data_IF_200764241976
#
_entry.id   IF_200764241976
#
_cell.length_a   1.000
_cell.length_b   1.000
_cell.length_c   1.000
_cell.angle_alpha   90.00
_cell.angle_beta   90.00
_cell.angle_gamma   90.00
#
_symmetry.space_group_name_H-M   'P 1'
#
loop_
_entity.id
_entity.type
_entity.pdbx_description
1 polymer ?
#
# COMPACT_ATOMS: atom_id res chain seq x y z
N UNK A 1 -3.25 -15.20 17.44
CA UNK A 1 -3.25 -15.29 18.14
C UNK A 1 -4.54 -16.08 18.28
N UNK A 2 -5.10 -16.79 19.32
CA UNK A 2 -6.83 -17.48 19.28
C UNK A 2 -7.88 -16.64 19.75
N UNK A 3 -7.25 -15.35 20.72
CA UNK A 3 -8.25 -14.32 21.20
C UNK A 3 -8.06 -13.11 19.85
N UNK A 4 -7.23 -12.86 19.34
CA UNK A 4 -7.61 -12.24 17.98
C UNK A 4 -8.68 -12.87 16.97
N UNK A 5 -8.50 -13.79 16.96
CA UNK A 5 -9.93 -14.81 16.19
C UNK A 5 -10.39 -14.72 16.85
N UNK A 6 -11.00 -14.68 17.77
CA UNK A 6 -12.10 -15.03 18.32
C UNK A 6 -12.71 -13.83 18.58
N UNK A 7 -12.08 -12.25 18.83
CA UNK A 7 -12.87 -10.95 18.55
C UNK A 7 -13.54 -11.39 17.12
N UNK A 8 -12.75 -11.09 16.04
CA UNK A 8 -13.86 -11.21 14.99
C UNK A 8 -14.95 -12.69 14.48
N UNK A 9 -14.24 -13.68 14.84
CA UNK A 9 -15.46 -14.82 15.17
C UNK A 9 -17.06 -14.55 15.32
N UNK A 10 -16.63 -13.84 17.02
CA UNK A 10 -17.92 -13.75 17.40
C UNK A 10 -18.20 -12.11 16.72
N UNK A 11 -18.10 -11.48 16.14
CA UNK A 11 -18.66 -10.37 15.71
C UNK A 11 -19.12 -10.91 14.13
N UNK A 12 -18.97 -11.75 13.08
CA UNK A 12 -19.15 -12.39 12.33
C UNK A 12 -20.48 -13.24 12.85
N UNK A 13 -20.69 -13.55 13.84
CA UNK A 13 -21.54 -15.22 14.02
C UNK A 13 -22.79 -13.83 14.72
N UNK A 14 -22.60 -12.83 14.70
CA UNK A 14 -23.48 -11.87 14.91
C UNK A 14 -24.71 -11.36 13.66
N UNK A 15 -23.64 -11.88 12.22
CA UNK A 15 -24.28 -11.11 11.75
C UNK A 15 -24.55 -12.38 10.61
N UNK A 16 -24.02 -13.32 10.83
CA UNK A 16 -24.21 -14.63 9.80
C UNK A 16 -25.00 -15.54 10.49
N UNK A 17 -26.17 -15.62 9.90
CA UNK A 17 -26.87 -16.90 10.30
C UNK A 17 -27.26 -18.25 9.73
N UNK A 18 -26.76 -17.72 8.39
CA UNK A 18 -26.91 -19.21 7.66
C UNK A 18 -25.69 -19.70 7.79
N UNK A 19 -25.79 -20.83 8.41
CA UNK A 19 -24.39 -22.14 7.91
C UNK A 19 -23.53 -21.94 9.82
N UNK A 20 -22.62 -22.61 9.40
CA UNK A 20 -21.54 -22.76 10.20
C UNK A 20 -20.40 -21.66 10.26
N UNK A 21 -20.14 -20.95 11.29
CA UNK A 21 -18.86 -20.23 10.74
C UNK A 21 -17.90 -21.15 11.57
N UNK A 22 -16.95 -21.38 10.11
CA UNK A 22 -15.18 -22.00 11.06
C UNK A 22 -14.40 -21.13 10.67
N UNK A 23 -13.12 -21.05 11.44
CA UNK A 23 -11.77 -20.32 11.15
C UNK A 23 -11.30 -21.19 10.59
N UNK A 24 -11.05 -20.66 8.89
CA UNK A 24 -9.66 -21.33 8.07
C UNK A 24 -8.84 -20.76 7.82
N UNK A 25 -7.30 -21.26 8.18
CA UNK A 25 -5.79 -20.66 7.71
C UNK A 25 -5.58 -20.79 7.19
N UNK A 26 -5.56 -19.97 6.42
CA UNK A 26 -5.59 -19.91 4.78
C UNK A 26 -3.83 -19.95 4.56
N UNK A 27 -2.99 -19.73 4.92
CA UNK A 27 -1.78 -19.63 4.91
C UNK A 27 -0.79 -20.66 5.86
N UNK A 28 0.14 -21.23 5.07
CA UNK A 28 1.48 -22.29 6.31
C UNK A 28 1.27 -21.77 7.66
N UNK A 29 1.70 -20.53 7.67
CA UNK A 29 2.12 -19.57 9.07
C UNK A 29 0.99 -19.81 9.95
N UNK A 30 -0.21 -19.24 9.58
CA UNK A 30 -1.53 -19.12 10.43
C UNK A 30 -2.04 -20.86 10.55
N UNK A 31 -1.89 -21.73 9.76
CA UNK A 31 -2.24 -22.86 9.53
C UNK A 31 -1.33 -24.23 10.58
N UNK A 32 0.16 -23.63 11.04
CA UNK A 32 1.17 -23.81 12.15
C UNK A 32 0.78 -23.08 13.53
N UNK A 33 0.43 -22.11 13.32
CA UNK A 33 -0.49 -21.33 14.67
C UNK A 33 -1.44 -21.88 15.33
N UNK A 34 -2.60 -22.47 14.28
CA UNK A 34 -3.61 -22.70 14.26
C UNK A 34 -3.36 -24.32 15.31
N UNK A 35 -2.46 -25.32 14.69
CA UNK A 35 -2.18 -26.53 15.07
C UNK A 35 -1.76 -26.86 16.41
N UNK A 36 -1.30 -25.65 17.15
CA UNK A 36 -0.64 -25.45 18.17
C UNK A 36 -1.83 -24.83 19.53
N UNK A 37 -2.86 -24.24 18.83
CA UNK A 37 -3.84 -23.58 19.51
C UNK A 37 -4.51 -24.83 20.11
N UNK A 38 -4.59 -25.25 21.96
CA UNK A 38 -5.48 -26.16 22.69
C UNK A 38 -6.87 -25.46 22.85
N UNK A 39 -7.36 -26.11 22.63
CA UNK A 39 -8.69 -25.95 22.47
C UNK A 39 -9.38 -24.40 22.16
N UNK A 40 -9.42 -24.21 20.86
CA UNK A 40 -9.58 -22.53 20.59
C UNK A 40 -11.35 -22.59 20.36
N UNK A 41 -11.88 -21.69 21.51
CA UNK A 41 -13.51 -21.49 21.71
C UNK A 41 -13.95 -20.84 20.48
N UNK A 42 -13.29 -21.43 19.47
CA UNK A 42 -14.55 -21.35 18.21
C UNK A 42 -14.07 -22.62 16.90
N UNK A 43 -15.01 -23.37 16.12
CA UNK A 43 -14.40 -23.70 14.98
C UNK A 43 -13.39 -23.62 14.37
N UNK A 44 -12.36 -24.72 14.22
CA UNK A 44 -11.06 -24.67 13.37
C UNK A 44 -11.28 -25.58 12.00
N UNK A 45 -11.16 -25.55 11.25
CA UNK A 45 -11.22 -26.46 10.12
C UNK A 45 -9.29 -26.18 9.68
N UNK A 46 -8.60 -27.24 9.75
CA UNK A 46 -7.32 -27.76 9.37
C UNK A 46 -7.22 -28.61 8.07
N UNK A 47 -8.82 -28.93 7.48
CA UNK A 47 -8.69 -30.03 6.40
C UNK A 47 -8.35 -28.84 4.85
N UNK A 48 -7.93 -29.91 4.04
CA UNK A 48 -7.91 -28.99 2.51
C UNK A 48 -9.53 -28.90 2.01
N UNK A 49 -9.79 -27.09 1.40
CA UNK A 49 -10.18 -27.02 0.86
C UNK A 49 -11.57 -27.30 -0.22
N UNK A 50 -9.86 -27.78 -0.86
CA UNK A 50 -9.81 -27.89 -2.51
C UNK A 50 -8.13 -29.09 -2.84
N UNK A 51 -8.05 -29.37 -3.38
CA UNK A 51 -6.38 -30.04 -3.73
C UNK A 51 -5.57 -29.32 -3.86
N UNK A 52 -4.45 -29.11 -3.21
CA UNK A 52 -3.42 -27.98 -3.21
C UNK A 52 -3.21 -27.48 -4.26
N UNK A 53 -3.66 -26.26 -4.93
CA UNK A 53 -3.67 -25.67 -6.44
C UNK A 53 -2.15 -25.28 -6.64
N UNK A 54 -1.62 -26.13 -7.45
CA UNK A 54 0.18 -26.02 -7.82
C UNK A 54 0.27 -24.56 -8.30
N UNK A 55 -0.34 -23.84 -8.74
CA UNK A 55 -0.96 -22.64 -9.41
C UNK A 55 -1.66 -21.85 -9.15
N UNK A 56 -1.60 -20.69 -8.56
CA UNK A 56 -2.61 -19.45 -8.62
C UNK A 56 -2.53 -18.10 -9.21
N UNK A 57 -2.97 -17.30 -10.70
CA UNK A 57 -2.72 -16.12 -11.03
C UNK A 57 -3.68 -15.59 -9.92
N UNK A 58 -2.73 -14.49 -9.83
CA UNK A 58 -3.65 -12.92 -8.89
C UNK A 58 -3.27 -12.03 -9.73
N UNK A 59 -2.28 -12.13 -10.83
CA UNK A 59 -2.47 -10.71 -12.10
C UNK A 59 -2.04 -11.40 -13.02
N UNK A 60 -2.58 -11.15 -13.98
CA UNK A 60 -2.43 -11.54 -15.23
C UNK A 60 -1.88 -10.39 -15.84
N UNK A 61 -0.50 -10.54 -16.38
CA UNK A 61 0.47 -9.65 -17.22
C UNK A 61 1.40 -9.99 -17.77
N UNK A 62 2.21 -9.14 -18.11
CA UNK A 62 3.62 -9.81 -18.92
C UNK A 62 4.19 -8.18 -18.28
N UNK A 63 5.82 -8.75 -17.81
CA UNK A 63 6.55 -8.11 -17.24
C UNK A 63 8.26 -8.31 -17.36
N UNK A 64 8.98 -7.76 -17.28
CA UNK A 64 10.17 -7.75 -18.31
C UNK A 64 11.52 -7.35 -16.97
N UNK A 65 12.49 -8.70 -16.81
CA UNK A 65 13.26 -8.07 -15.51
C UNK A 65 14.24 -8.64 -15.07
N UNK A 66 15.00 -9.05 -14.23
CA UNK A 66 15.89 -9.44 -13.81
C UNK A 66 15.55 -10.79 -12.77
N UNK A 67 15.64 -11.83 -12.44
CA UNK A 67 15.26 -13.05 -11.78
C UNK A 67 16.13 -12.76 -10.54
N UNK A 68 15.38 -12.15 -9.44
CA UNK A 68 16.10 -13.01 -8.06
C UNK A 68 15.09 -13.81 -7.06
N UNK A 69 16.14 -15.14 -7.11
CA UNK A 69 15.28 -15.72 -5.96
C UNK A 69 15.70 -15.69 -4.88
N UNK A 70 14.86 -16.00 -3.89
CA UNK A 70 15.04 -14.94 -2.48
C UNK A 70 14.12 -16.05 -1.82
N UNK A 71 15.26 -16.48 -0.55
CA UNK A 71 14.00 -16.90 1.36
C UNK A 71 13.83 -15.75 1.31
N UNK A 72 13.33 -15.83 2.74
CA UNK A 72 12.59 -14.85 3.59
C UNK A 72 13.67 -13.69 3.91
N UNK A 73 14.79 -14.29 4.31
CA UNK A 73 15.83 -13.40 5.12
C UNK A 73 16.43 -12.61 3.92
N UNK A 74 16.83 -13.13 3.12
CA UNK A 74 17.33 -12.50 1.43
C UNK A 74 16.17 -11.04 1.10
N UNK A 75 14.64 -11.63 0.43
CA UNK A 75 14.17 -10.61 0.75
C UNK A 75 13.95 -9.36 1.64
N UNK A 76 13.85 -9.82 2.82
CA UNK A 76 13.78 -8.65 4.13
C UNK A 76 14.89 -7.89 3.93
N UNK A 77 16.01 -8.53 3.55
CA UNK A 77 17.22 -7.61 3.51
C UNK A 77 16.91 -6.68 2.50
N UNK A 78 16.62 -7.29 0.98
CA UNK A 78 16.68 -6.80 -0.21
C UNK A 78 15.45 -5.61 0.14
N UNK A 79 14.30 -5.76 0.51
CA UNK A 79 13.21 -4.75 0.70
C UNK A 79 13.38 -3.96 1.87
N UNK A 80 14.02 -3.76 2.98
CA UNK A 80 14.37 -3.04 4.04
C UNK A 80 15.44 -1.99 3.78
N UNK A 81 16.81 -2.53 2.75
CA UNK A 81 17.53 -1.92 2.20
C UNK A 81 17.25 -0.80 0.82
N UNK A 82 16.10 -0.81 0.80
CA UNK A 82 15.69 -0.09 -0.84
C UNK A 82 16.47 -0.57 -2.00
N UNK A 83 16.97 -2.03 -1.89
CA UNK A 83 17.50 -1.81 -3.31
C UNK A 83 16.51 -3.28 -4.22
N UNK A 84 14.86 -2.85 -3.62
CA UNK A 84 14.12 -3.60 -4.61
C UNK A 84 13.86 -2.57 -5.76
N UNK A 85 13.78 -3.05 -7.29
CA UNK A 85 13.61 -2.55 -8.51
C UNK A 85 12.76 -3.16 -9.44
N UNK A 86 12.27 -1.63 -9.84
CA UNK A 86 11.58 -1.80 -11.10
C UNK A 86 11.69 -2.74 -12.12
N UNK A 87 12.98 -3.28 -12.26
CA UNK A 87 14.04 -3.80 -12.72
C UNK A 87 13.84 -5.35 -12.39
N UNK A 88 13.61 -5.84 -11.46
CA UNK A 88 13.53 -7.36 -10.23
C UNK A 88 12.00 -7.83 -10.72
N UNK A 89 12.24 -8.92 -10.89
CA UNK A 89 11.20 -10.14 -11.23
C UNK A 89 11.46 -10.82 -9.65
N UNK A 90 10.80 -10.61 -8.55
CA UNK A 90 10.81 -11.68 -7.56
C UNK A 90 10.54 -13.17 -7.15
N UNK A 91 11.04 -13.77 -7.05
CA UNK A 91 10.97 -14.98 -7.05
C UNK A 91 11.14 -15.95 -5.39
N UNK A 92 10.47 -15.65 -4.71
CA UNK A 92 10.03 -15.89 -3.37
C UNK A 92 9.52 -17.09 -3.25
N UNK A 93 10.21 -17.74 -1.29
CA UNK A 93 9.69 -18.75 -0.89
C UNK A 93 8.45 -18.97 0.06
N UNK A 94 7.97 -17.36 0.43
CA UNK A 94 7.18 -16.77 1.09
C UNK A 94 6.38 -15.77 0.39
N UNK A 95 4.79 -15.69 0.71
CA UNK A 95 4.05 -14.61 0.57
C UNK A 95 4.47 -13.23 1.43
N UNK A 96 5.02 -12.41 1.11
CA UNK A 96 5.25 -11.17 1.87
C UNK A 96 4.17 -10.16 1.86
N UNK A 97 3.66 -9.81 3.26
CA UNK A 97 2.49 -8.62 3.91
C UNK A 97 2.82 -7.78 2.37
N UNK A 98 3.93 -7.30 1.88
CA UNK A 98 4.16 -5.80 0.98
C UNK A 98 5.69 -5.88 0.50
N UNK A 99 5.57 -5.22 -0.43
CA UNK A 99 6.58 -4.98 -1.22
C UNK A 99 7.52 -3.50 -1.40
N UNK A 100 7.92 -2.75 -0.74
CA UNK A 100 8.44 -1.46 -0.66
C UNK A 100 9.05 -0.65 -2.05
N UNK A 101 8.44 -0.94 -2.77
CA UNK A 101 9.13 -1.07 -4.21
C UNK A 101 7.82 -1.16 -5.15
N UNK A 102 8.40 -1.04 -6.91
CA UNK A 102 8.13 -1.21 -8.14
C UNK A 102 8.71 -2.24 -8.57
N UNK A 103 7.88 -3.43 -8.37
CA UNK A 103 8.72 -4.59 -9.19
C UNK A 103 8.28 -5.21 -10.86
N UNK A 104 8.85 -5.70 -11.67
CA UNK A 104 8.20 -6.58 -12.88
C UNK A 104 7.96 -7.57 -12.80
N UNK A 105 7.35 -8.32 -11.29
CA UNK A 105 7.34 -9.54 -11.62
C UNK A 105 7.22 -10.05 -10.18
N UNK A 106 6.22 -10.83 -9.63
CA UNK A 106 6.46 -11.66 -8.32
C UNK A 106 5.88 -12.98 -8.44
N UNK A 107 6.78 -14.16 -8.28
CA UNK A 107 6.10 -15.49 -8.37
C UNK A 107 6.54 -15.42 -6.95
N UNK A 108 5.32 -16.23 -5.61
CA UNK A 108 5.32 -16.69 -4.61
C UNK A 108 5.11 -18.26 -4.52
N UNK A 109 6.20 -19.25 -3.69
CA UNK A 109 5.86 -20.11 -3.04
C UNK A 109 4.93 -20.33 -2.46
N UNK A 110 4.57 -19.95 -1.52
CA UNK A 110 3.27 -19.62 -0.79
C UNK A 110 2.02 -19.43 -1.42
N UNK A 111 0.47 -19.31 -1.14
CA UNK A 111 -0.41 -18.65 -1.44
C UNK A 111 -0.63 -17.07 -0.91
N UNK A 112 -0.72 -16.27 -1.18
CA UNK A 112 -1.40 -14.80 -1.66
C UNK A 112 -2.82 -15.05 -0.50
N UNK A 113 -3.33 -13.97 0.39
CA UNK A 113 -4.58 -14.12 0.67
C UNK A 113 -4.77 -12.73 -0.31
N UNK A 114 -6.01 -12.97 -1.00
CA UNK A 114 -7.20 -12.24 -1.45
C UNK A 114 -6.89 -10.87 -1.13
N UNK A 115 -6.42 -10.06 -1.89
CA UNK A 115 -6.99 -8.66 -1.06
C UNK A 115 -5.95 -8.00 -0.45
N UNK A 116 -4.55 -8.80 -0.23
CA UNK A 116 -3.60 -8.29 0.71
C UNK A 116 -3.12 -7.14 -0.33
N UNK A 117 -2.43 -6.44 0.34
CA UNK A 117 -1.35 -5.37 -0.39
C UNK A 117 -0.78 -5.42 -1.64
N UNK A 118 -0.12 -6.64 -0.96
CA UNK A 118 0.75 -6.64 -2.37
C UNK A 118 -0.24 -7.37 -3.97
N UNK A 119 -1.33 -8.36 -3.71
CA UNK A 119 -2.29 -8.58 -4.76
C UNK A 119 -2.98 -7.43 -5.35
N UNK A 120 -3.56 -6.37 -4.37
CA UNK A 120 -4.32 -4.84 -4.65
C UNK A 120 -2.98 -4.26 -5.78
N UNK A 121 -1.51 -4.39 -4.87
CA UNK A 121 -0.49 -3.13 -6.09
C UNK A 121 -0.29 -3.38 -7.24
N UNK A 122 -0.26 -5.03 -7.20
CA UNK A 122 -0.04 -6.20 -8.48
C UNK A 122 -0.87 -5.56 -9.87
N UNK A 123 -2.14 -6.01 -8.94
CA UNK A 123 -3.48 -5.49 -9.96
C UNK A 123 -3.45 -4.27 -10.50
N UNK A 124 -3.30 -3.14 -9.48
CA UNK A 124 -3.30 -1.96 -9.98
C UNK A 124 -2.33 -1.37 -10.71
N UNK A 125 -1.15 -2.24 -11.03
CA UNK A 125 -0.13 -1.51 -11.92
C UNK A 125 0.15 -2.71 -12.57
N UNK A 126 -0.60 -3.60 -13.19
CA UNK A 126 -0.25 -4.64 -13.96
C UNK A 126 0.87 -5.10 -13.99
N UNK A 127 1.26 -5.37 -12.59
CA UNK A 127 2.48 -6.64 -12.54
C UNK A 127 2.17 -8.03 -12.90
N UNK A 128 2.47 -8.43 -13.41
CA UNK A 128 2.66 -10.24 -12.91
C UNK A 128 2.41 -10.68 -12.01
N UNK A 129 1.80 -11.46 -11.50
CA UNK A 129 1.93 -12.10 -9.76
C UNK A 129 1.18 -13.44 -9.52
N UNK A 130 2.09 -13.94 -9.51
CA UNK A 130 1.62 -15.78 -9.56
C UNK A 130 2.03 -16.24 -8.06
N UNK A 131 1.17 -17.25 -7.56
CA UNK A 131 1.78 -18.79 -6.53
C UNK A 131 1.81 -19.83 -7.84
N UNK A 132 3.22 -20.54 -7.77
CA UNK A 132 3.59 -21.41 -8.00
C UNK A 132 4.48 -22.35 -6.89
N UNK A 133 3.54 -23.49 -6.74
CA UNK A 133 4.38 -24.51 -5.76
C UNK A 133 5.64 -23.96 -5.48
N UNK A 134 6.32 -24.62 -6.77
CA UNK A 134 7.32 -25.01 -6.52
C UNK A 134 8.19 -23.85 -7.31
N UNK A 135 8.23 -23.26 -6.89
CA UNK A 135 8.42 -21.95 -7.54
C UNK A 135 9.97 -21.23 -7.47
N UNK A 136 10.75 -21.92 -5.92
CA UNK A 136 12.10 -21.45 -5.82
C UNK A 136 12.81 -22.15 -6.76
N UNK A 137 12.64 -23.75 -6.66
CA UNK A 137 13.13 -25.21 -7.61
C UNK A 137 13.06 -24.83 -9.16
N UNK A 138 11.74 -24.07 -9.44
CA UNK A 138 11.50 -24.26 -10.90
C UNK A 138 12.14 -22.70 -11.54
N UNK A 139 12.40 -21.64 -10.99
CA UNK A 139 12.96 -20.72 -11.05
C UNK A 139 14.79 -20.65 -10.93
N UNK A 140 15.42 -21.64 -10.06
CA UNK A 140 16.91 -21.69 -9.56
C UNK A 140 17.88 -20.72 -10.68
N UNK A 141 17.37 -22.21 -11.66
CA UNK A 141 18.55 -21.64 -13.52
C UNK A 141 18.17 -20.60 -14.02
N UNK A 142 17.14 -19.65 -13.79
CA UNK A 142 16.89 -18.48 -13.94
C UNK A 142 17.42 -17.22 -13.20
N UNK A 143 18.20 -17.34 -12.29
CA UNK A 143 18.43 -16.70 -10.77
C UNK A 143 19.13 -15.29 -11.77
N UNK A 144 19.26 -14.57 -11.83
CA UNK A 144 19.89 -12.96 -12.36
C UNK A 144 19.96 -13.07 -14.10
N UNK A 145 19.24 -14.26 -14.22
CA UNK A 145 18.43 -13.89 -15.48
C UNK A 145 17.59 -12.43 -15.76
N UNK A 146 18.01 -12.10 -17.42
CA UNK A 146 16.85 -10.91 -17.61
C UNK A 146 16.02 -11.80 -18.61
N UNK A 147 14.59 -11.69 -17.65
CA UNK A 147 13.70 -12.52 -18.83
C UNK A 147 12.09 -11.74 -18.92
N UNK A 148 11.35 -12.26 -19.92
CA UNK A 148 9.87 -11.93 -20.08
C UNK A 148 9.55 -13.17 -19.16
N UNK A 149 8.47 -12.42 -18.58
CA UNK A 149 7.82 -13.49 -17.74
C UNK A 149 6.20 -12.72 -18.13
N UNK A 150 5.18 -13.87 -18.39
CA UNK A 150 4.33 -13.60 -18.69
C UNK A 150 3.14 -14.53 -17.40
N UNK A 151 1.87 -14.07 -16.94
CA UNK A 151 1.27 -14.70 -15.93
C UNK A 151 0.03 -14.91 -16.47
N UNK A 152 -0.64 -16.21 -16.86
CA UNK A 152 -1.97 -16.07 -17.70
C UNK A 152 -2.81 -16.81 -17.07
N UNK A 153 -3.93 -17.28 -17.62
CA UNK A 153 -4.96 -18.17 -16.47
C UNK A 153 -4.23 -19.77 -16.71
N UNK A 154 -3.32 -20.24 -18.17
CA UNK A 154 -2.84 -21.62 -17.49
C UNK A 154 -1.63 -21.64 -17.21
N UNK A 155 -1.09 -20.57 -16.42
CA UNK A 155 0.48 -20.80 -15.87
C UNK A 155 1.14 -19.55 -16.30
N UNK A 156 2.23 -19.78 -16.01
CA UNK A 156 3.55 -18.59 -15.60
C UNK A 156 4.71 -19.28 -17.10
N UNK A 157 5.04 -18.83 -18.12
CA UNK A 157 5.62 -18.90 -18.78
C UNK A 157 6.79 -17.79 -18.70
N UNK A 158 8.34 -18.22 -18.82
CA UNK A 158 9.61 -17.24 -18.97
C UNK A 158 10.30 -17.74 -20.60
N UNK A 159 11.09 -16.74 -20.66
CA UNK A 159 11.47 -16.22 -22.11
C UNK A 159 12.85 -15.25 -21.94
N UNK A 160 13.58 -15.90 -22.41
CA UNK A 160 14.97 -14.86 -21.97
C UNK A 160 15.54 -14.00 -22.82
N UNK A 161 15.64 -12.38 -22.38
CA UNK A 161 15.59 -11.73 -23.14
C UNK A 161 16.72 -10.66 -23.07
N UNK A 162 17.23 -9.85 -24.24
CA UNK A 162 18.31 -8.69 -24.63
C UNK A 162 17.57 -7.76 -23.81
N UNK A 163 18.82 -6.64 -22.83
CA UNK A 163 18.31 -5.52 -22.40
C UNK A 163 17.84 -4.83 -23.29
N UNK A 164 18.11 -4.44 -24.75
CA UNK A 164 17.33 -3.84 -25.49
C UNK A 164 15.48 -4.27 -25.01
N UNK A 165 15.23 -5.63 -25.58
CA UNK A 165 13.73 -5.76 -25.22
C UNK A 165 13.21 -5.69 -24.11
N UNK A 166 14.04 -5.85 -22.93
CA UNK A 166 13.28 -5.53 -21.64
C UNK A 166 13.59 -4.22 -21.46
N UNK A 167 14.15 -2.86 -22.04
CA UNK A 167 14.09 -1.59 -22.39
C UNK A 167 12.81 -1.04 -22.84
N UNK A 168 12.50 -1.57 -23.84
CA UNK A 168 11.04 -1.67 -24.80
C UNK A 168 9.91 -2.18 -23.58
N UNK A 169 10.06 -2.73 -23.75
CA UNK A 169 8.80 -3.30 -22.55
C UNK A 169 8.65 -2.72 -21.28
N UNK A 170 9.55 -2.41 -20.40
CA UNK A 170 10.01 -1.50 -19.30
C UNK A 170 9.25 -0.08 -20.10
N UNK A 171 9.28 0.59 -21.00
CA UNK A 171 8.72 1.28 -21.55
C UNK A 171 7.37 1.71 -21.57
N UNK A 172 7.00 0.48 -22.40
CA UNK A 172 5.62 0.25 -22.55
C UNK A 172 4.86 -0.15 -21.28
N UNK A 173 5.36 -0.86 -20.25
CA UNK A 173 5.07 -0.81 -19.38
C UNK A 173 4.74 0.46 -18.22
N UNK A 174 5.17 1.62 -18.61
CA UNK A 174 5.50 2.66 -17.80
C UNK A 174 4.02 3.40 -17.63
N UNK A 175 3.68 3.55 -16.48
CA UNK A 175 2.47 4.38 -16.09
C UNK A 175 2.46 5.86 -17.02
N UNK A 176 1.10 6.01 -17.72
CA UNK A 176 1.11 7.61 -18.20
C UNK A 176 1.14 8.04 -16.92
N UNK A 177 1.47 9.71 -17.76
CA UNK A 177 1.46 10.66 -16.32
C UNK A 177 -0.41 10.84 -16.19
N UNK A 178 -0.57 10.83 -15.03
CA UNK A 178 -1.64 11.09 -14.80
C UNK A 178 -1.94 12.81 -14.12
N UNK A 179 -2.39 13.05 -14.68
CA UNK A 179 -2.45 14.37 -14.30
C UNK A 179 -3.65 14.98 -12.86
N UNK A 180 -2.60 15.17 -12.06
CA UNK A 180 -3.19 15.61 -10.66
C UNK A 180 -3.91 16.66 -10.54
N UNK A 181 -5.12 16.88 -10.04
CA UNK A 181 -6.22 17.73 -10.13
C UNK A 181 -5.11 18.67 -8.97
N UNK A 182 -5.33 20.51 -9.25
CA UNK A 182 -4.30 21.38 -8.64
C UNK A 182 -4.76 20.98 -6.83
N UNK A 183 -4.19 21.22 -5.96
CA UNK A 183 -4.81 21.30 -4.34
C UNK A 183 -4.92 22.81 -4.48
N UNK A 184 -6.33 22.83 -2.87
CA UNK A 184 -7.16 24.03 -3.08
C UNK A 184 -5.98 24.79 -1.96
N UNK A 185 -5.25 25.58 -1.75
CA UNK A 185 -4.72 26.59 -1.28
C UNK A 185 -5.38 27.17 -0.39
N UNK A 186 -6.24 27.74 -0.50
CA UNK A 186 -7.15 28.98 0.19
C UNK A 186 -8.02 28.77 1.13
N UNK A 187 -8.83 27.04 1.12
CA UNK A 187 -9.99 26.75 1.92
C UNK A 187 -9.37 25.72 3.42
N UNK A 188 -9.87 26.90 4.34
CA UNK A 188 -8.73 26.23 5.92
C UNK A 188 -10.19 25.70 6.39
N UNK A 189 -11.15 25.79 6.30
CA UNK A 189 -12.46 25.11 6.91
C UNK A 189 -12.33 23.62 7.27
N UNK A 190 -12.44 23.67 8.93
CA UNK A 190 -12.06 21.92 9.56
C UNK A 190 -13.68 21.62 9.43
N UNK A 191 -14.03 21.08 8.03
CA UNK A 191 -15.62 20.65 8.06
C UNK A 191 -15.84 19.32 8.35
N UNK A 192 -16.61 19.09 9.42
CA UNK A 192 -17.18 17.63 9.83
C UNK A 192 -17.35 17.25 8.27
N UNK A 193 -17.79 15.40 8.56
CA UNK A 193 -17.66 14.57 7.25
C UNK A 193 -19.05 15.40 7.39
N UNK A 194 -20.13 15.46 7.43
CA UNK A 194 -21.40 15.85 7.25
C UNK A 194 -21.80 17.22 6.14
N UNK A 195 -21.00 18.13 6.89
CA UNK A 195 -20.90 19.78 6.47
C UNK A 195 -20.25 19.88 4.99
N UNK A 196 -18.94 18.92 4.47
CA UNK A 196 -17.89 18.74 3.61
C UNK A 196 -18.79 19.35 2.24
N UNK A 197 -18.41 20.45 1.43
CA UNK A 197 -19.53 20.12 -0.02
C UNK A 197 -18.59 19.14 -0.70
N UNK A 198 -19.35 18.47 -1.35
CA UNK A 198 -19.43 17.26 -2.18
C UNK A 198 -19.37 17.96 -4.03
N UNK A 199 -20.33 18.87 -3.88
CA UNK A 199 -20.60 19.04 -5.29
C UNK A 199 -19.56 19.48 -6.06
N UNK A 200 -18.58 19.58 -5.99
CA UNK A 200 -17.66 20.22 -7.02
C UNK A 200 -18.00 21.23 -7.80
N UNK A 201 -18.55 21.76 -7.51
CA UNK A 201 -18.69 23.30 -8.50
C UNK A 201 -17.84 24.00 -8.74
N UNK A 202 -16.98 24.35 -7.69
CA UNK A 202 -15.91 25.55 -7.95
C UNK A 202 -14.63 24.24 -7.65
N UNK A 203 -14.24 23.61 -6.64
CA UNK A 203 -13.05 22.80 -6.87
C UNK A 203 -13.67 21.48 -6.30
N UNK A 204 -12.91 20.79 -6.89
CA UNK A 204 -13.12 19.16 -6.98
C UNK A 204 -12.62 18.93 -5.41
N UNK A 205 -13.49 18.02 -4.33
CA UNK A 205 -14.02 17.56 -3.30
C UNK A 205 -12.42 17.00 -2.80
N UNK A 206 -11.80 16.07 -3.64
CA UNK A 206 -10.72 15.67 -3.44
C UNK A 206 -9.15 16.85 -3.30
N UNK A 207 -9.28 17.78 -4.08
CA UNK A 207 -8.69 18.92 -3.98
C UNK A 207 -8.53 19.31 -2.56
N UNK A 208 -9.81 19.71 -2.54
CA UNK A 208 -9.54 20.60 -0.71
C UNK A 208 -9.44 19.42 0.49
N UNK A 209 -10.01 18.30 -0.06
CA UNK A 209 -10.14 17.47 1.83
C UNK A 209 -9.52 16.34 1.37
N UNK A 210 -8.90 15.88 -0.04
CA UNK A 210 -8.24 14.75 0.17
C UNK A 210 -9.10 13.67 0.01
N UNK A 211 -8.60 12.48 -0.89
CA UNK A 211 -9.86 11.35 -1.36
C UNK A 211 -10.18 10.51 -0.42
N UNK A 212 -9.46 10.47 0.94
CA UNK A 212 -9.99 9.52 2.14
C UNK A 212 -11.15 10.64 2.79
N UNK A 213 -11.06 11.50 2.98
CA UNK A 213 -12.25 12.31 4.05
C UNK A 213 -12.95 12.67 2.65
N UNK A 214 -13.61 12.98 1.10
CA UNK A 214 -14.38 12.94 0.46
C UNK A 214 -15.24 11.42 0.21
N UNK A 215 -14.28 10.52 0.45
CA UNK A 215 -14.95 9.03 0.54
C UNK A 215 -16.05 8.64 1.15
N UNK A 216 -15.23 8.78 2.62
CA UNK A 216 -16.29 8.98 3.84
C UNK A 216 -16.90 9.48 3.94
N UNK A 217 -17.28 11.03 3.57
CA UNK A 217 -18.06 12.11 3.79
C UNK A 217 -19.43 11.61 2.81
N UNK A 218 -18.60 10.98 1.31
CA UNK A 218 -19.73 10.20 0.56
C UNK A 218 -20.38 8.97 1.16
N UNK A 219 -19.41 8.19 1.74
CA UNK A 219 -19.94 7.32 2.30
C UNK A 219 -21.61 7.42 3.71
N UNK A 220 -21.02 8.46 4.16
CA UNK A 220 -21.55 8.73 5.24
C UNK A 220 -23.16 9.23 4.67
N UNK A 221 -23.09 9.49 3.56
CA UNK A 221 -24.61 10.07 2.88
C UNK A 221 -25.56 9.14 2.34
N UNK A 222 -24.56 7.99 2.17
CA UNK A 222 -25.40 6.82 1.45
C UNK A 222 -25.84 6.03 2.52
N UNK A 223 -25.45 5.88 3.88
CA UNK A 223 -25.54 5.46 5.18
C UNK A 223 -26.93 5.91 6.16
N UNK A 224 -28.07 5.27 5.85
CA UNK A 224 -29.20 5.73 6.04
C UNK A 224 -30.19 4.56 6.59
N UNK A 225 -31.11 5.09 7.58
CA UNK A 225 -32.38 4.23 8.07
C UNK A 225 -31.55 3.37 8.58
N UNK A 226 -31.54 2.00 9.01
CA UNK A 226 -30.65 0.81 9.68
C UNK A 226 -28.92 0.82 9.88
N UNK A 227 -29.11 1.35 8.56
CA UNK A 227 -27.49 1.59 8.36
C UNK A 227 -26.60 3.21 9.08
N UNK A 228 -27.76 3.95 9.46
CA UNK A 228 -27.12 4.71 10.36
C UNK A 228 -26.30 5.29 11.37
N UNK A 229 -26.59 3.97 12.10
CA UNK A 229 -25.63 3.45 13.28
C UNK A 229 -24.30 3.06 12.85
N UNK A 230 -24.07 3.08 11.70
CA UNK A 230 -22.53 2.66 11.38
C UNK A 230 -21.77 4.08 10.35
N UNK A 231 -22.87 5.35 10.71
CA UNK A 231 -22.15 6.72 10.59
C UNK A 231 -20.86 6.94 11.83
N UNK A 232 -19.81 6.94 11.24
CA UNK A 232 -18.57 7.72 12.47
C UNK A 232 -18.82 9.05 12.08
N UNK A 233 -18.22 9.65 13.55
CA UNK A 233 -18.05 10.95 13.14
C UNK A 233 -16.68 11.63 12.94
N UNK A 234 -16.69 12.93 12.72
CA UNK A 234 -14.84 13.24 11.53
C UNK A 234 -15.30 14.20 10.89
N UNK A 235 -13.98 14.70 10.89
CA UNK A 235 -13.51 16.13 10.35
C UNK A 235 -12.76 15.91 9.42
N UNK A 236 -12.34 16.70 8.18
CA UNK A 236 -11.21 16.75 7.53
C UNK A 236 -10.31 18.31 7.83
N UNK A 237 -9.11 17.80 7.61
CA UNK A 237 -7.95 18.57 7.48
C UNK A 237 -7.56 18.83 5.93
N UNK A 238 -8.37 20.11 5.56
CA UNK A 238 -7.85 20.62 4.06
C UNK A 238 -6.79 20.68 3.89
N UNK A 239 -6.46 20.45 2.55
CA UNK A 239 -5.21 20.80 1.80
C UNK A 239 -4.17 21.61 1.93
N UNK A 240 -4.89 22.92 2.30
CA UNK A 240 -4.45 23.93 2.22
C UNK A 240 -3.29 23.72 3.84
N UNK A 241 -3.39 23.14 4.81
CA UNK A 241 -2.38 22.94 5.98
C UNK A 241 -1.65 22.42 5.53
N UNK A 242 -1.71 21.49 4.91
CA UNK A 242 -0.33 20.14 3.91
C UNK A 242 0.59 21.49 3.17
N UNK A 243 -0.43 22.13 2.37
CA UNK A 243 0.66 23.07 1.66
C UNK A 243 1.19 24.14 2.55
N UNK A 244 0.69 24.10 3.39
CA UNK A 244 1.46 25.26 3.96
C UNK A 244 2.62 25.25 4.75
N UNK A 245 2.32 23.87 5.56
CA UNK A 245 3.50 22.78 5.79
C UNK A 245 4.24 22.46 5.10
N UNK A 246 4.20 22.66 3.81
CA UNK A 246 5.10 22.01 2.77
C UNK A 246 6.05 23.55 2.25
N UNK A 247 5.32 24.65 3.13
CA UNK A 247 6.01 25.78 2.64
C UNK A 247 6.52 26.63 3.43
N UNK A 248 6.49 25.96 4.36
CA UNK A 248 7.40 26.74 6.05
C UNK A 248 8.25 26.25 6.78
N UNK A 249 8.21 24.76 6.57
CA UNK A 249 9.14 23.65 6.78
C UNK A 249 10.45 23.64 5.90
N UNK A 250 11.60 23.80 6.00
CA UNK A 250 12.42 23.94 5.25
C UNK A 250 13.62 23.17 5.86
N UNK A 251 14.31 22.25 4.47
CA UNK A 251 15.32 21.22 5.11
C UNK A 251 16.45 21.45 3.74
N UNK A 252 17.95 20.82 3.77
CA UNK A 252 19.31 21.41 2.98
C UNK A 252 18.62 20.53 1.84
N UNK A 253 19.35 21.76 0.59
CA UNK A 253 18.62 21.17 -0.76
C UNK A 253 18.85 19.52 -1.00
N UNK A 254 18.81 18.84 -1.86
CA UNK A 254 19.12 17.35 -1.89
C UNK A 254 20.17 17.66 -2.92
N UNK A 255 20.49 18.74 -3.90
CA UNK A 255 22.00 18.44 -4.91
C UNK A 255 22.31 19.68 -4.29
N UNK A 256 22.05 20.07 -3.61
CA UNK A 256 23.22 21.25 -3.12
C UNK A 256 22.84 21.09 -1.14
N UNK A 257 24.03 20.63 -0.50
CA UNK A 257 23.26 20.69 1.09
C UNK A 257 23.83 21.59 1.72
N UNK A 258 24.39 22.88 0.94
CA UNK A 258 25.23 24.11 1.43
C UNK A 258 23.74 25.54 1.62
N UNK A 259 22.38 24.53 0.80
CA UNK A 259 21.60 25.68 0.86
C UNK A 259 20.20 25.31 1.10
N UNK A 260 19.66 25.85 2.33
CA UNK A 260 18.18 25.79 2.76
C UNK A 260 17.19 25.61 1.37
N UNK A 261 16.02 24.64 1.39
CA UNK A 261 15.22 24.85 0.57
C UNK A 261 13.71 24.59 1.32
N UNK A 262 12.63 25.13 1.20
CA UNK A 262 11.33 24.15 1.84
C UNK A 262 11.16 23.08 0.92
N UNK A 263 10.17 22.02 1.53
CA UNK A 263 9.52 20.89 1.43
C UNK A 263 9.19 20.92 -0.15
N UNK A 264 8.68 21.65 0.17
CA UNK A 264 7.59 22.21 -1.53
C UNK A 264 8.99 21.94 -2.89
N UNK A 265 9.60 22.61 -2.37
CA UNK A 265 11.13 22.76 -3.60
C UNK A 265 11.71 21.85 -3.39
N UNK A 266 12.11 21.16 -1.85
CA UNK A 266 13.04 19.86 -2.08
C UNK A 266 12.07 18.64 -2.93
N UNK A 267 11.08 18.65 -2.78
CA UNK A 267 10.16 17.87 -3.61
C UNK A 267 10.25 17.52 -5.24
N UNK A 268 10.40 19.08 -5.58
CA UNK A 268 10.36 19.00 -7.06
C UNK A 268 11.94 19.20 -7.55
N UNK A 269 12.98 19.38 -6.70
CA UNK A 269 14.20 19.19 -7.03
C UNK A 269 14.65 17.56 -7.28
N UNK A 270 13.59 16.47 -6.74
CA UNK A 270 13.64 15.35 -6.49
C UNK A 270 13.04 15.06 -7.71
N UNK A 271 11.89 15.47 -8.29
CA UNK A 271 11.25 15.00 -9.51
C UNK A 271 11.98 15.42 -10.76
N UNK A 272 12.86 16.71 -10.69
CA UNK A 272 13.86 16.74 -11.65
C UNK A 272 15.31 16.43 -11.90
N UNK A 273 15.64 15.16 -10.67
CA UNK A 273 16.72 14.98 -10.56
C UNK A 273 16.67 13.39 -11.28
N UNK A 274 17.62 13.34 -12.33
CA UNK A 274 17.87 12.19 -13.41
C UNK A 274 18.29 10.75 -12.49
N UNK A 275 19.37 10.82 -11.50
CA UNK A 275 19.67 10.31 -10.78
C UNK A 275 19.08 9.81 -9.79
N UNK A 276 18.31 10.44 -8.94
CA UNK A 276 17.31 10.31 -8.27
C UNK A 276 16.37 9.32 -8.67
N UNK A 277 15.74 9.74 -10.39
CA UNK A 277 14.38 8.64 -10.39
C UNK A 277 15.32 7.39 -11.13
N UNK A 278 16.72 7.08 -11.72
CA UNK A 278 17.22 6.40 -11.95
C UNK A 278 17.61 5.36 -11.24
N UNK A 279 18.18 5.49 -9.59
CA UNK A 279 18.66 4.72 -8.65
C UNK A 279 17.41 4.45 -7.39
N UNK A 280 17.43 3.51 -7.57
CA UNK A 280 16.14 2.96 -6.23
C UNK A 280 16.83 3.23 -5.08
N UNK A 281 18.19 3.01 -4.97
CA UNK A 281 19.03 3.29 -3.54
C UNK A 281 18.91 4.50 -3.23
N UNK A 282 19.34 5.26 -4.07
CA UNK A 282 19.33 6.60 -4.04
C UNK A 282 18.01 7.37 -3.58
N UNK A 283 16.85 6.79 -4.00
CA UNK A 283 15.71 7.45 -3.59
C UNK A 283 15.05 6.79 -2.38
N UNK A 284 14.95 5.82 -1.94
CA UNK A 284 15.13 5.27 -0.74
C UNK A 284 15.70 5.79 0.10
N UNK A 285 16.98 5.93 0.63
CA UNK A 285 18.36 6.76 1.61
C UNK A 285 17.68 8.17 1.29
N UNK A 286 17.21 8.91 0.32
CA UNK A 286 16.87 10.51 0.10
C UNK A 286 15.32 10.30 0.54
N UNK A 287 14.52 9.71 0.00
CA UNK A 287 13.18 9.70 0.71
C UNK A 287 12.87 9.37 2.92
N UNK A 288 13.95 8.23 3.15
CA UNK A 288 13.90 7.68 4.09
C UNK A 288 14.59 9.05 5.19
N UNK A 289 15.61 9.84 4.57
CA UNK A 289 16.53 11.06 5.32
C UNK A 289 15.20 12.32 5.56
N UNK A 290 14.22 12.14 4.13
CA UNK A 290 13.03 13.59 4.20
C UNK A 290 12.28 12.75 5.51
N UNK A 291 11.71 11.80 5.50
CA UNK A 291 10.91 11.34 6.70
C UNK A 291 11.47 11.47 7.97
N UNK A 292 12.69 11.16 8.12
CA UNK A 292 12.80 11.41 9.69
C UNK A 292 13.27 12.87 9.81
N UNK A 293 13.68 14.01 9.07
CA UNK A 293 13.91 15.13 8.85
C UNK A 293 12.66 15.89 9.18
N UNK A 294 11.48 14.89 8.71
CA UNK A 294 9.76 15.36 8.66
C UNK A 294 9.64 15.17 10.31
N UNK A 295 9.95 13.97 10.61
CA UNK A 295 9.42 13.82 12.28
C UNK A 295 10.35 14.43 13.38
N UNK A 296 11.74 14.78 13.11
CA UNK A 296 12.50 15.34 14.03
C UNK A 296 12.57 16.63 14.38
N UNK A 297 12.31 17.78 12.92
CA UNK A 297 13.01 18.81 12.98
C UNK A 297 11.63 19.83 12.56
N UNK A 298 10.72 19.34 11.71
CA UNK A 298 9.79 20.15 11.60
C UNK A 298 8.77 20.50 12.55
N UNK A 299 8.03 21.60 12.22
CA UNK A 299 7.18 22.55 12.76
C UNK A 299 6.01 22.41 12.33
N UNK A 300 4.95 22.30 12.86
CA UNK A 300 3.40 22.53 13.05
C UNK A 300 3.15 23.50 13.65
N UNK A 301 2.46 24.47 12.70
CA UNK A 301 1.91 26.04 13.38
C UNK A 301 1.30 25.67 14.94
N UNK A 302 0.99 26.40 15.82
CA UNK A 302 1.08 26.53 16.77
C UNK A 302 -0.76 26.86 17.00
N UNK A 303 -1.11 27.52 16.51
CA UNK A 303 -2.51 28.40 15.82
C UNK A 303 -3.31 26.79 15.82
N UNK A 304 -2.94 26.21 14.29
CA UNK A 304 -3.27 24.60 13.83
C UNK A 304 -3.13 23.76 15.15
N UNK A 305 -2.20 23.22 15.67
CA UNK A 305 -2.51 22.30 17.04
C UNK A 305 -3.67 22.97 17.37
N UNK A 306 -3.68 24.41 17.96
CA UNK A 306 -5.11 24.70 19.13
C UNK A 306 -6.74 24.76 18.17
N UNK A 307 -6.53 24.85 16.99
CA UNK A 307 -7.99 24.63 16.25
C UNK A 307 -8.48 23.60 15.91
N UNK A 308 -7.24 22.82 15.49
CA UNK A 308 -7.42 21.13 15.48
C UNK A 308 -8.20 20.56 17.03
N UNK A 309 -7.31 20.95 18.26
CA UNK A 309 -7.51 20.48 19.62
C UNK A 309 -9.00 21.28 19.76
N UNK A 310 -9.37 21.92 19.97
CA UNK A 310 -10.74 22.45 19.84
C UNK A 310 -11.67 21.74 18.64
N UNK A 311 -11.60 21.18 17.52
CA UNK A 311 -12.64 20.96 16.71
C UNK A 311 -12.61 19.66 17.22
N UNK A 312 -11.61 19.34 17.01
CA UNK A 312 -11.69 16.99 17.49
C UNK A 312 -12.80 17.33 19.04
N UNK A 313 -12.61 18.48 20.33
CA UNK A 313 -13.04 18.50 21.37
C UNK A 313 -14.80 18.86 21.46
N UNK A 314 -15.14 19.68 20.18
CA UNK A 314 -16.57 20.01 19.84
C UNK A 314 -17.15 18.72 18.92
N UNK A 315 -16.26 17.62 18.39
CA UNK A 315 -16.86 16.92 17.64
C UNK A 315 -17.03 15.66 18.57
N UNK A 316 -15.91 15.22 19.10
CA UNK A 316 -15.64 13.86 19.98
C UNK A 316 -15.65 13.93 21.33
N UNK A 317 -15.98 14.93 21.89
CA UNK A 317 -15.95 15.32 23.18
C UNK A 317 -14.71 14.96 24.32
N UNK A 318 -14.54 14.28 25.42
CA UNK A 318 -13.20 14.09 26.33
C UNK A 318 -12.92 13.02 25.62
N UNK A 319 -13.46 12.44 24.41
CA UNK A 319 -13.06 11.00 23.82
C UNK A 319 -12.09 11.05 22.95
N UNK A 320 -11.21 10.32 22.92
CA UNK A 320 -9.17 10.34 22.01
C UNK A 320 -10.59 10.29 20.73
N UNK A 321 -9.52 11.17 20.27
CA UNK A 321 -9.28 11.48 18.06
C UNK A 321 -9.06 10.22 17.93
N UNK A 322 -9.23 9.71 16.74
CA UNK A 322 -8.17 8.57 15.84
C UNK A 322 -7.82 9.43 14.62
N UNK A 323 -6.96 9.55 14.37
CA UNK A 323 -6.21 10.14 12.80
C UNK A 323 -6.17 8.89 11.87
N UNK A 324 -6.52 9.34 10.57
CA UNK A 324 -6.61 8.44 9.59
C UNK A 324 -6.08 9.09 8.44
N UNK A 325 -4.50 8.99 7.94
CA UNK A 325 -3.75 9.60 7.20
C UNK A 325 -4.02 8.53 5.77
#
# INVERSE_FOLDING_TARGET
TPSEVRGVYLTLSTVFSAGELVYFPDTRLAREDAEGWAEPPFPVFLGDLAPEASFQAYTRAVGFGRVRVLDRAGFDELNSSGQVSFQDILVLDHAPRDIEGVVSGVITAETQVALSHLAVRTARRGTPNAFVADATERFAELDGRLIRLEVSSGGVTTEEVTLAEAREGWDANRPELVDTPGLDAVYAGLDSLGEMDLSGDTVAPESRYGGKATNMARLQRILDGEFERYRESGFSIPMHYYLDFMRTNTIASARNPGRSVTYERFVEELTDWPEFQGDSRLRFDTLESFRDHIEDDSRIDAGLVEVLALRAFEIFGENRARVRC
#
